data_IF_005134292045
#
_entry.id   IF_005134292045
#
_cell.length_a   1.000
_cell.length_b   1.000
_cell.length_c   1.000
_cell.angle_alpha   90.00
_cell.angle_beta   90.00
_cell.angle_gamma   90.00
#
_symmetry.space_group_name_H-M   'P 1'
#
loop_
_entity.id
_entity.type
_entity.pdbx_description
1 polymer ?
#
# COMPACT_ATOMS: atom_id res chain seq x y z
N UNK A 1 45.02 58.34 45.93
CA UNK A 1 45.62 57.28 46.80
C UNK A 1 44.19 55.60 46.11
N UNK A 2 44.62 54.73 46.22
CA UNK A 2 44.09 53.64 45.86
C UNK A 2 42.77 53.73 45.44
N UNK A 3 42.39 52.71 44.48
CA UNK A 3 42.15 51.86 43.96
C UNK A 3 41.30 50.96 44.66
N UNK A 4 40.40 50.68 44.54
CA UNK A 4 38.94 49.07 44.77
C UNK A 4 38.30 49.20 43.50
N UNK A 5 38.09 48.72 42.49
CA UNK A 5 37.61 47.21 42.19
C UNK A 5 36.35 47.17 41.85
N UNK A 6 36.14 47.20 40.44
CA UNK A 6 35.82 46.41 39.70
C UNK A 6 34.32 45.36 39.73
N UNK A 7 33.52 45.18 38.92
CA UNK A 7 32.47 43.95 38.41
C UNK A 7 31.02 44.39 38.91
N UNK A 8 30.16 45.43 37.84
CA UNK A 8 28.83 44.72 37.65
C UNK A 8 28.39 45.61 37.17
N UNK A 9 28.95 45.16 35.46
CA UNK A 9 28.47 44.56 34.27
C UNK A 9 28.21 43.66 34.37
N UNK A 10 27.05 43.33 34.52
CA UNK A 10 26.78 41.77 33.79
C UNK A 10 25.09 41.69 34.37
N UNK A 11 23.82 42.43 33.77
CA UNK A 11 22.64 41.78 33.58
C UNK A 11 22.04 42.94 32.99
N UNK A 12 21.42 42.64 31.86
CA UNK A 12 21.08 42.66 30.84
C UNK A 12 21.09 42.44 29.48
N UNK A 13 21.65 41.32 29.31
CA UNK A 13 21.42 40.62 27.98
C UNK A 13 20.68 38.98 28.27
N UNK A 14 19.04 39.38 28.23
CA UNK A 14 18.10 38.44 28.00
C UNK A 14 16.83 39.03 27.11
N UNK A 15 17.20 39.01 25.77
CA UNK A 15 16.07 38.73 24.90
C UNK A 15 16.76 37.58 24.42
N UNK A 16 16.10 36.42 25.23
CA UNK A 16 16.37 35.16 24.70
C UNK A 16 15.78 35.29 23.54
N UNK A 17 16.51 34.83 22.31
CA UNK A 17 16.39 34.05 20.56
C UNK A 17 15.14 33.04 20.99
N UNK A 18 13.73 33.54 20.79
CA UNK A 18 12.71 32.31 20.79
C UNK A 18 13.33 31.04 20.00
N UNK A 19 13.64 29.92 20.29
CA UNK A 19 14.03 28.76 19.04
C UNK A 19 12.76 28.45 18.71
N UNK A 20 12.79 28.59 17.27
CA UNK A 20 11.97 28.26 16.03
C UNK A 20 12.38 27.01 15.73
N UNK A 21 12.38 25.96 16.64
CA UNK A 21 12.94 24.55 15.95
C UNK A 21 12.50 23.36 16.71
N UNK A 22 10.91 23.31 16.41
CA UNK A 22 10.92 21.45 16.91
C UNK A 22 9.52 21.67 15.47
N UNK A 23 9.76 21.57 14.54
CA UNK A 23 8.83 20.68 13.67
C UNK A 23 9.40 20.10 12.46
N UNK A 24 10.30 19.00 13.17
CA UNK A 24 10.99 17.92 12.26
C UNK A 24 10.05 16.79 12.55
N UNK A 25 8.78 16.95 12.14
CA UNK A 25 7.85 15.60 11.71
C UNK A 25 8.62 15.78 10.40
N UNK A 26 9.45 14.75 10.02
CA UNK A 26 9.57 13.50 9.02
C UNK A 26 8.60 13.18 9.35
N UNK A 27 7.32 13.87 8.65
CA UNK A 27 6.27 12.59 7.90
C UNK A 27 6.48 12.37 6.74
N UNK A 28 6.23 11.25 6.80
CA UNK A 28 5.83 10.11 4.91
C UNK A 28 5.32 11.29 4.40
N UNK A 29 6.18 11.45 3.00
CA UNK A 29 5.14 12.58 1.95
C UNK A 29 4.74 11.92 1.50
N UNK A 30 3.23 11.85 1.75
CA UNK A 30 2.17 10.84 0.89
C UNK A 30 1.78 12.04 -0.26
N UNK A 31 2.21 11.46 -1.42
CA UNK A 31 1.95 12.62 -2.74
C UNK A 31 1.46 11.74 -3.81
N UNK A 32 0.11 11.68 -3.36
CA UNK A 32 -1.40 10.82 -3.95
C UNK A 32 -1.07 11.50 -5.53
N UNK A 33 -0.62 10.50 -6.30
CA UNK A 33 -1.00 10.80 -7.97
C UNK A 33 -2.08 9.57 -8.54
N UNK A 34 -2.77 9.85 -9.44
CA UNK A 34 -3.48 9.08 -10.09
C UNK A 34 -2.28 8.74 -11.28
N UNK A 35 -2.75 7.49 -11.70
CA UNK A 35 -1.72 6.64 -12.36
C UNK A 35 -2.48 5.74 -13.63
N UNK A 36 -2.79 5.96 -14.86
CA UNK A 36 -3.67 5.74 -16.12
C UNK A 36 -2.55 4.90 -16.44
N UNK A 37 -2.76 3.11 -16.27
CA UNK A 37 -1.85 2.30 -16.88
C UNK A 37 -2.63 1.65 -18.19
N UNK A 38 -2.83 2.42 -19.21
CA UNK A 38 -3.27 1.60 -20.70
C UNK A 38 -2.76 -0.01 -20.48
N UNK A 39 -1.26 0.04 -20.72
CA UNK A 39 -0.77 -1.17 -20.99
C UNK A 39 -1.34 -2.33 -20.12
N UNK A 40 -1.19 -2.25 -18.54
CA UNK A 40 -2.06 -2.92 -17.96
C UNK A 40 -3.51 -2.96 -17.45
N UNK A 41 -3.58 -2.16 -17.84
CA UNK A 41 -5.83 -2.04 -18.06
C UNK A 41 -6.33 -1.33 -16.68
N UNK A 42 -5.89 -0.45 -16.55
CA UNK A 42 -6.34 0.10 -14.84
C UNK A 42 -6.29 1.53 -14.91
N UNK A 43 -6.88 2.36 -13.64
CA UNK A 43 -6.38 3.39 -13.25
C UNK A 43 -6.28 3.10 -11.34
N UNK A 44 -5.30 4.09 -10.74
CA UNK A 44 -5.10 3.48 -9.66
C UNK A 44 -4.22 4.81 -8.98
N UNK A 45 -3.97 5.07 -7.52
CA UNK A 45 -3.42 6.24 -6.89
C UNK A 45 -3.09 5.25 -6.32
N UNK A 46 -1.32 6.12 -5.66
CA UNK A 46 -0.34 5.72 -6.01
C UNK A 46 0.17 6.99 -4.62
N UNK A 47 0.87 6.40 -3.95
CA UNK A 47 1.12 7.75 -2.69
C UNK A 47 2.74 8.35 -2.87
N UNK A 48 3.43 7.73 -4.00
CA UNK A 48 4.90 8.24 -4.35
C UNK A 48 4.93 7.88 -6.12
N UNK A 49 6.09 8.22 -6.71
CA UNK A 49 6.23 7.67 -7.98
C UNK A 49 6.42 5.99 -7.56
N UNK A 50 6.04 5.38 -8.90
CA UNK A 50 5.98 4.29 -9.16
C UNK A 50 7.17 3.40 -9.58
N UNK A 51 7.40 2.36 -9.66
CA UNK A 51 8.59 1.50 -10.20
C UNK A 51 7.80 0.24 -10.32
N UNK A 52 8.30 -0.10 -11.79
CA UNK A 52 7.60 -1.68 -12.24
C UNK A 52 8.59 -2.32 -12.46
N UNK A 53 7.95 -3.73 -11.96
CA UNK A 53 8.98 -5.37 -11.95
C UNK A 53 8.36 -6.32 -12.15
N UNK A 54 8.49 -7.32 -13.17
CA UNK A 54 8.20 -8.82 -13.40
C UNK A 54 8.47 -9.49 -12.16
N UNK A 55 7.51 -10.37 -11.73
CA UNK A 55 7.52 -11.70 -11.23
C UNK A 55 7.01 -12.73 -12.42
N UNK A 56 7.56 -13.56 -11.84
CA UNK A 56 7.33 -15.39 -12.61
C UNK A 56 5.86 -15.70 -11.46
N UNK A 57 5.01 -15.74 -11.42
CA UNK A 57 3.79 -17.00 -10.55
C UNK A 57 3.91 -18.13 -11.10
N UNK A 58 4.22 -19.22 -10.70
CA UNK A 58 4.55 -20.89 -11.10
C UNK A 58 2.86 -21.55 -10.70
N UNK A 59 2.22 -22.42 -11.36
CA UNK A 59 0.60 -22.37 -11.12
C UNK A 59 0.81 -24.06 -11.74
N UNK A 60 0.48 -25.04 -11.34
CA UNK A 60 0.55 -26.87 -12.01
C UNK A 60 1.59 -26.48 -12.97
N UNK A 61 2.48 -25.96 -12.91
CA UNK A 61 3.99 -26.40 -13.71
C UNK A 61 3.35 -24.88 -14.78
N UNK A 62 3.02 -24.36 -14.79
CA UNK A 62 2.54 -23.29 -15.71
C UNK A 62 3.14 -21.97 -14.88
N UNK A 63 4.24 -21.10 -15.98
CA UNK A 63 4.69 -19.49 -15.68
C UNK A 63 3.07 -18.61 -16.08
N UNK A 64 3.15 -17.96 -15.18
CA UNK A 64 2.00 -16.73 -15.40
C UNK A 64 2.71 -15.57 -15.11
N UNK A 65 3.48 -14.04 -16.23
CA UNK A 65 4.07 -13.44 -15.98
C UNK A 65 2.93 -12.47 -15.06
N UNK A 66 3.58 -11.63 -14.23
CA UNK A 66 2.59 -10.85 -13.52
C UNK A 66 3.22 -9.38 -13.32
N UNK A 67 3.09 -8.55 -13.29
CA UNK A 67 3.63 -7.47 -13.94
C UNK A 67 3.45 -6.52 -12.74
N UNK A 68 4.18 -5.84 -11.27
CA UNK A 68 3.77 -5.19 -10.19
C UNK A 68 4.45 -4.22 -10.34
N UNK A 69 3.49 -3.24 -10.81
CA UNK A 69 3.65 -1.52 -10.36
C UNK A 69 3.34 -1.25 -8.69
N UNK A 70 4.62 -0.50 -8.68
CA UNK A 70 4.74 -0.29 -6.88
C UNK A 70 5.03 1.33 -6.44
N UNK A 71 4.75 1.76 -5.11
CA UNK A 71 5.63 2.86 -4.62
C UNK A 71 5.54 2.67 -2.97
N UNK A 72 6.78 3.12 -2.51
CA UNK A 72 7.00 2.86 -1.32
C UNK A 72 6.82 4.41 -0.15
N UNK A 73 5.94 4.59 0.48
CA UNK A 73 5.88 6.00 1.41
C UNK A 73 6.13 5.51 2.72
N UNK A 74 7.01 5.64 3.22
CA UNK A 74 7.28 5.74 4.51
C UNK A 74 7.66 4.67 5.05
N UNK A 75 7.02 3.38 5.93
CA UNK A 75 7.14 2.35 5.73
C UNK A 75 6.32 1.44 5.53
N UNK A 76 5.50 1.95 4.69
CA UNK A 76 4.02 1.51 3.76
C UNK A 76 4.80 1.14 2.38
N UNK A 77 4.20 -0.17 1.79
CA UNK A 77 4.76 -0.01 0.61
C UNK A 77 3.62 -0.63 -0.35
N UNK A 78 2.68 0.27 -1.29
CA UNK A 78 1.64 -0.36 -1.85
C UNK A 78 1.81 -0.95 -3.40
N UNK A 79 1.44 -1.65 -3.72
CA UNK A 79 1.55 -2.55 -5.41
C UNK A 79 0.27 -2.51 -6.48
N UNK A 80 0.32 -2.64 -7.14
CA UNK A 80 -0.87 -3.01 -8.33
C UNK A 80 -0.09 -4.02 -9.13
N UNK A 81 -0.32 -5.76 -9.13
CA UNK A 81 0.23 -6.36 -9.72
C UNK A 81 -0.71 -7.05 -10.45
N UNK A 82 -0.61 -7.13 -11.63
CA UNK A 82 -1.42 -7.71 -13.27
C UNK A 82 -0.78 -8.56 -13.68
N UNK A 83 -2.03 -9.73 -13.58
CA UNK A 83 -1.43 -11.52 -14.73
C UNK A 83 -2.93 -10.73 -16.00
N UNK A 84 -1.98 -11.21 -17.35
CA UNK A 84 -3.36 -11.50 -18.28
C UNK A 84 -2.95 -12.84 -18.90
N UNK A 85 -4.42 -13.25 -18.28
CA UNK A 85 -3.98 -14.85 -19.28
C UNK A 85 -4.70 -15.08 -20.42
N UNK A 86 -4.27 -16.09 -21.15
CA UNK A 86 -4.77 -16.55 -22.40
C UNK A 86 -6.22 -16.95 -22.42
N UNK A 87 -6.99 -16.37 -23.07
CA UNK A 87 -8.51 -17.01 -23.03
C UNK A 87 -8.77 -18.46 -23.29
N UNK A 88 -7.86 -19.22 -23.71
CA UNK A 88 -8.17 -20.33 -23.69
C UNK A 88 -7.62 -21.05 -22.53
N UNK A 89 -7.28 -20.42 -21.23
CA UNK A 89 -6.63 -21.33 -20.04
C UNK A 89 -8.27 -20.80 -19.21
N UNK A 90 -8.44 -22.33 -18.82
CA UNK A 90 -9.51 -23.11 -18.67
C UNK A 90 -9.35 -22.71 -16.81
N UNK A 91 -8.81 -22.60 -15.99
CA UNK A 91 -8.32 -22.40 -14.51
C UNK A 91 -8.07 -21.15 -14.36
N UNK A 92 -9.15 -19.94 -14.64
CA UNK A 92 -8.28 -18.80 -14.19
C UNK A 92 -9.21 -18.53 -12.64
N UNK A 93 -10.11 -19.42 -12.30
CA UNK A 93 -10.80 -18.98 -11.12
C UNK A 93 -9.91 -19.75 -9.76
N UNK A 94 -9.26 -20.95 -10.36
CA UNK A 94 -8.67 -21.80 -9.59
C UNK A 94 -7.34 -21.27 -9.32
N UNK A 95 -7.05 -20.52 -10.16
CA UNK A 95 -5.49 -19.69 -10.39
C UNK A 95 -5.42 -18.70 -9.07
N UNK A 96 -6.83 -17.48 -9.61
CA UNK A 96 -7.46 -16.84 -8.10
C UNK A 96 -7.45 -17.16 -7.34
N UNK A 97 -8.22 -18.60 -6.80
CA UNK A 97 -8.42 -18.97 -5.44
C UNK A 97 -7.02 -19.42 -4.85
N UNK A 98 -5.49 -19.79 -5.60
CA UNK A 98 -4.77 -20.06 -5.73
C UNK A 98 -3.92 -18.98 -4.89
N UNK A 99 -4.03 -17.85 -5.76
CA UNK A 99 -3.44 -16.89 -5.16
C UNK A 99 -4.02 -15.92 -4.08
N UNK A 100 -5.28 -16.01 -3.58
CA UNK A 100 -5.50 -15.49 -2.46
C UNK A 100 -5.33 -16.14 -1.32
N UNK A 101 -5.46 -18.02 -1.46
CA UNK A 101 -4.90 -18.90 -0.61
C UNK A 101 -2.86 -18.91 -0.30
N UNK A 102 -2.44 -18.43 -1.57
CA UNK A 102 -0.87 -17.80 -1.00
C UNK A 102 -0.76 -16.43 -0.41
N UNK A 103 -1.70 -15.79 -0.64
CA UNK A 103 -1.30 -14.27 0.20
C UNK A 103 -1.60 -14.25 1.62
N UNK A 104 -2.76 -14.91 1.90
CA UNK A 104 -3.20 -15.49 3.35
C UNK A 104 -2.11 -16.16 4.24
N UNK A 105 -0.94 -16.71 3.42
CA UNK A 105 0.03 -17.15 4.42
C UNK A 105 1.57 -16.58 4.09
N UNK A 106 1.54 -15.38 3.31
CA UNK A 106 2.20 -14.25 3.71
C UNK A 106 2.52 -14.07 5.17
N UNK A 107 1.50 -13.70 6.12
CA UNK A 107 1.36 -12.81 7.33
C UNK A 107 1.36 -14.08 8.60
N UNK A 108 2.31 -14.73 9.25
CA UNK A 108 1.81 -15.60 10.40
C UNK A 108 1.26 -15.29 10.97
N UNK A 109 0.03 -14.94 11.27
CA UNK A 109 -0.94 -14.57 12.51
C UNK A 109 -1.43 -15.07 13.19
N UNK A 110 -2.19 -14.79 14.44
CA UNK A 110 -2.78 -15.82 15.58
C UNK A 110 -4.31 -15.45 15.48
N UNK A 111 -4.74 -14.73 14.61
CA UNK A 111 -6.22 -14.72 14.15
C UNK A 111 -6.38 -14.70 12.96
N UNK A 112 -7.63 -15.22 12.84
CA UNK A 112 -8.46 -15.07 11.75
C UNK A 112 -8.34 -14.02 10.63
N UNK A 113 -8.10 -14.35 9.57
CA UNK A 113 -7.96 -13.20 8.53
C UNK A 113 -9.57 -12.76 7.87
N UNK A 114 -9.54 -11.05 8.11
CA UNK A 114 -10.53 -10.99 8.04
C UNK A 114 -11.05 -10.57 6.49
N UNK A 115 -12.00 -11.64 5.56
CA UNK A 115 -12.65 -11.45 4.32
C UNK A 115 -13.14 -10.40 4.58
N UNK A 116 -13.10 -9.77 3.04
CA UNK A 116 -13.68 -8.62 2.36
C UNK A 116 -14.24 -8.84 1.19
N UNK A 117 -15.44 -8.48 1.27
CA UNK A 117 -16.24 -8.57 -0.50
C UNK A 117 -17.12 -7.28 -0.47
N UNK A 118 -16.18 -6.57 -1.30
CA UNK A 118 -16.79 -5.23 -2.04
C UNK A 118 -17.30 -5.15 -3.54
N UNK A 119 -17.47 -4.24 -3.94
CA UNK A 119 -17.11 -3.54 -5.63
C UNK A 119 -15.96 -2.70 -5.84
N UNK A 120 -15.63 -2.29 -6.77
CA UNK A 120 -15.08 -1.47 -7.49
C UNK A 120 -16.02 -0.98 -8.86
N UNK A 121 -15.78 0.36 -9.13
CA UNK A 121 -15.95 0.85 -10.42
C UNK A 121 -15.27 0.35 -11.41
N UNK A 122 -15.53 -0.04 -12.82
CA UNK A 122 -14.98 0.20 -13.93
C UNK A 122 -14.16 1.52 -14.67
N UNK A 123 -13.28 1.99 -14.64
CA UNK A 123 -12.65 2.84 -15.29
C UNK A 123 -13.39 3.33 -16.84
N UNK A 124 -13.59 4.76 -16.89
CA UNK A 124 -14.81 5.36 -17.88
C UNK A 124 -15.73 4.73 -17.77
N UNK A 125 -16.38 3.89 -17.03
CA UNK A 125 -17.76 3.22 -17.20
C UNK A 125 -18.84 3.76 -15.58
N UNK A 126 -19.85 4.84 -15.91
CA UNK A 126 -20.38 5.55 -14.93
C UNK A 126 -20.97 4.75 -13.91
N UNK A 127 -21.69 3.24 -14.42
CA UNK A 127 -22.26 2.37 -13.56
C UNK A 127 -22.17 0.82 -13.66
N UNK A 128 -21.61 0.38 -13.92
CA UNK A 128 -20.84 -0.66 -14.39
C UNK A 128 -19.64 -1.13 -12.99
N UNK A 129 -19.70 -2.18 -12.32
CA UNK A 129 -19.02 -2.28 -11.01
C UNK A 129 -18.73 -3.76 -11.03
N UNK A 130 -17.44 -4.22 -10.78
CA UNK A 130 -16.83 -5.30 -10.77
C UNK A 130 -16.77 -5.84 -9.11
N UNK A 131 -16.92 -7.20 -8.65
CA UNK A 131 -16.46 -8.01 -7.18
C UNK A 131 -15.33 -8.08 -7.17
N UNK A 132 -14.84 -7.15 -5.89
CA UNK A 132 -13.76 -6.92 -5.11
C UNK A 132 -13.62 -8.33 -3.95
N UNK A 133 -12.78 -8.82 -4.09
CA UNK A 133 -12.65 -9.94 -2.48
C UNK A 133 -11.26 -9.60 -2.39
N UNK A 134 -10.98 -9.94 -0.74
CA UNK A 134 -9.78 -9.37 -0.44
C UNK A 134 -9.78 -10.31 1.14
N UNK A 135 -8.50 -9.85 1.69
CA UNK A 135 -7.97 -10.10 3.27
C UNK A 135 -7.19 -9.44 3.56
N UNK A 136 -7.54 -8.86 4.93
CA UNK A 136 -7.13 -8.10 5.97
C UNK A 136 -6.57 -9.04 6.94
N UNK A 137 -4.80 -8.85 7.32
CA UNK A 137 -4.08 -9.61 8.31
C UNK A 137 -3.07 -8.87 8.87
N UNK A 138 -3.06 -9.01 9.82
CA UNK A 138 -2.14 -8.54 11.04
C UNK A 138 -1.25 -9.66 11.69
N UNK A 139 0.28 -9.60 11.88
CA UNK A 139 0.88 -10.90 12.06
C UNK A 139 2.46 -10.24 11.73
N UNK A 140 2.97 -11.40 11.65
CA UNK A 140 4.32 -11.53 11.60
C UNK A 140 4.88 -11.79 10.14
N UNK A 141 5.51 -11.16 9.31
CA UNK A 141 6.14 -11.37 8.22
C UNK A 141 7.17 -12.36 8.03
N UNK A 142 7.23 -12.68 6.93
CA UNK A 142 8.85 -13.53 6.57
C UNK A 142 10.38 -13.06 7.29
N UNK A 143 10.29 -12.27 7.60
CA UNK A 143 11.27 -11.31 8.61
C UNK A 143 11.12 -11.04 9.74
N UNK A 144 10.14 -11.67 10.52
CA UNK A 144 9.55 -11.57 11.98
C UNK A 144 9.06 -9.90 12.39
N UNK A 145 8.84 -9.07 11.60
CA UNK A 145 8.73 -7.98 12.02
C UNK A 145 7.30 -8.02 11.87
N UNK A 146 6.55 -7.05 12.94
CA UNK A 146 4.76 -6.87 12.66
C UNK A 146 4.24 -6.14 11.91
N UNK A 147 3.37 -6.73 10.99
CA UNK A 147 3.06 -5.83 9.90
C UNK A 147 1.73 -5.95 10.03
N UNK A 148 0.96 -4.99 9.32
CA UNK A 148 -0.75 -4.90 8.58
C UNK A 148 -0.65 -5.40 7.03
N UNK A 149 -1.17 -6.15 7.06
CA UNK A 149 -1.18 -6.41 5.10
C UNK A 149 -2.35 -6.68 5.04
N UNK A 150 -3.13 -5.43 3.59
CA UNK A 150 -4.51 -5.78 3.16
C UNK A 150 -3.95 -6.26 1.30
N UNK A 151 -4.67 -7.08 1.37
CA UNK A 151 -4.79 -7.32 -0.59
C UNK A 151 -5.98 -7.85 -0.78
N UNK A 152 -6.44 -6.86 -1.93
CA UNK A 152 -7.60 -7.03 -2.67
C UNK A 152 -7.38 -7.87 -4.03
N UNK A 153 -8.62 -8.84 -4.80
CA UNK A 153 -8.28 -9.00 -5.85
C UNK A 153 -9.39 -8.31 -6.78
N UNK A 154 -9.47 -8.97 -8.16
CA UNK A 154 -10.08 -8.31 -8.95
C UNK A 154 -10.06 -8.90 -10.37
N UNK A 155 -11.35 -9.99 -10.83
CA UNK A 155 -11.45 -10.80 -11.79
C UNK A 155 -12.32 -9.83 -12.62
N UNK A 156 -11.59 -10.08 -14.25
CA UNK A 156 -12.36 -9.23 -15.09
C UNK A 156 -11.72 -10.27 -16.51
N UNK A 157 -12.88 -9.83 -17.10
CA UNK A 157 -12.31 -10.34 -18.89
C UNK A 157 -12.09 -8.85 -19.20
N UNK A 158 -11.79 -8.22 -19.74
CA UNK A 158 -11.32 -7.35 -21.00
C UNK A 158 -12.36 -7.00 -21.90
N UNK A 159 -12.69 -5.63 -22.30
CA UNK A 159 -12.88 -6.02 -23.88
C UNK A 159 -12.58 -6.44 -25.06
N UNK A 160 -11.39 -6.65 -24.91
CA UNK A 160 -10.43 -7.83 -25.97
C UNK A 160 -10.83 -9.17 -25.76
N UNK A 161 -11.75 -9.59 -24.54
CA UNK A 161 -11.75 -10.62 -23.91
C UNK A 161 -10.88 -11.52 -23.54
N UNK A 162 -9.92 -10.89 -23.25
CA UNK A 162 -8.87 -11.45 -22.23
C UNK A 162 -9.05 -11.28 -20.46
N UNK A 163 -9.01 -12.76 -19.98
CA UNK A 163 -8.90 -12.14 -18.66
C UNK A 163 -7.96 -11.66 -17.74
N UNK A 164 -7.95 -11.07 -16.82
CA UNK A 164 -7.22 -10.03 -16.23
C UNK A 164 -7.30 -10.59 -14.60
N UNK A 165 -6.09 -10.81 -13.94
CA UNK A 165 -6.05 -11.05 -12.45
C UNK A 165 -5.82 -9.56 -12.10
N UNK A 166 -6.51 -8.72 -10.99
CA UNK A 166 -5.64 -7.55 -10.58
C UNK A 166 -5.28 -7.86 -9.38
N UNK A 167 -3.82 -7.71 -8.47
CA UNK A 167 -4.24 -7.92 -7.09
C UNK A 167 -3.24 -6.58 -6.62
N UNK A 168 -4.16 -6.13 -5.85
CA UNK A 168 -3.78 -5.08 -5.13
C UNK A 168 -3.20 -4.81 -3.39
N UNK A 169 -1.97 -4.77 -3.29
CA UNK A 169 -1.36 -5.33 -1.66
C UNK A 169 -0.75 -3.82 -1.11
N UNK A 170 -1.68 -3.59 0.28
CA UNK A 170 -0.61 -2.35 1.12
C UNK A 170 -0.18 -2.93 2.14
N UNK A 171 0.69 -2.79 2.47
CA UNK A 171 1.88 -3.66 3.45
C UNK A 171 2.66 -2.26 4.64
N UNK A 172 2.20 -3.10 5.51
CA UNK A 172 2.81 -2.07 6.56
C UNK A 172 4.11 -2.28 7.70
N UNK A 173 4.94 -1.87 7.79
CA UNK A 173 5.55 -2.40 8.89
C UNK A 173 5.31 -1.89 10.20
N UNK A 174 4.44 -2.26 11.45
CA UNK A 174 4.12 -1.28 12.70
C UNK A 174 4.99 -1.95 13.65
N UNK A 175 4.77 -0.89 14.91
CA UNK A 175 5.48 -1.40 16.14
C UNK A 175 4.44 -2.36 16.94
N UNK A 176 5.12 -3.41 17.75
CA UNK A 176 4.30 -4.46 17.87
C UNK A 176 3.10 -3.96 18.95
N UNK A 177 3.01 -2.53 19.52
CA UNK A 177 1.85 -1.71 20.08
C UNK A 177 1.49 -0.81 19.25
N UNK A 178 0.42 -0.80 18.50
CA UNK A 178 -0.06 0.04 17.84
C UNK A 178 -1.28 1.01 18.25
N UNK A 179 -1.21 2.28 18.75
CA UNK A 179 -2.28 3.27 19.25
C UNK A 179 -3.67 3.15 18.41
N UNK A 180 -4.30 3.79 18.94
CA UNK A 180 -5.66 3.99 18.14
C UNK A 180 -5.79 4.66 17.01
N UNK A 181 -5.26 5.74 16.88
CA UNK A 181 -4.43 7.29 16.11
C UNK A 181 -3.55 6.25 14.83
N UNK A 182 -2.44 5.81 15.33
CA UNK A 182 -1.70 5.25 14.17
C UNK A 182 -2.52 4.00 13.30
N UNK A 183 -3.09 3.45 13.55
CA UNK A 183 -4.20 2.54 13.31
C UNK A 183 -5.54 2.88 12.41
N UNK A 184 -5.81 4.03 13.17
CA UNK A 184 -7.09 4.81 11.86
C UNK A 184 -5.88 5.37 10.71
N UNK A 185 -4.99 6.25 11.27
CA UNK A 185 -4.29 6.90 9.76
C UNK A 185 -4.01 5.47 8.78
N UNK A 186 -3.29 4.61 9.74
CA UNK A 186 -2.95 3.45 8.25
C UNK A 186 -4.30 2.75 7.40
N UNK A 187 -5.56 2.81 8.02
CA UNK A 187 -6.63 2.32 8.14
C UNK A 187 -7.03 3.87 6.58
N UNK A 188 -6.84 4.80 6.59
CA UNK A 188 -7.05 5.94 5.89
C UNK A 188 -6.40 5.52 5.06
N UNK A 189 -5.15 5.49 4.90
CA UNK A 189 -3.74 5.16 3.91
C UNK A 189 -4.12 4.16 2.92
N UNK A 190 -4.24 3.46 3.60
CA UNK A 190 -4.97 1.74 2.80
C UNK A 190 -6.11 1.86 1.82
N UNK A 191 -6.85 2.46 2.70
CA UNK A 191 -8.06 2.80 1.68
C UNK A 191 -8.48 3.91 0.77
N UNK A 192 -7.25 4.90 0.90
CA UNK A 192 -7.21 5.61 -0.43
C UNK A 192 -6.17 4.87 -1.42
N UNK A 193 -5.42 4.55 -1.42
CA UNK A 193 -4.95 3.04 -2.15
C UNK A 193 -5.93 2.32 -3.01
N UNK A 194 -6.49 1.53 -2.25
CA UNK A 194 -7.45 0.58 -3.02
C UNK A 194 -9.00 1.08 -3.09
N UNK A 195 -9.45 1.98 -3.28
CA UNK A 195 -10.19 2.60 -3.35
C UNK A 195 -10.04 3.19 -4.58
N UNK A 196 -9.48 4.03 -4.99
CA UNK A 196 -8.61 4.72 -6.03
C UNK A 196 -8.58 3.78 -7.02
N UNK A 197 -8.74 2.74 -7.10
CA UNK A 197 -8.18 1.19 -8.35
C UNK A 197 -9.64 0.97 -8.87
N UNK A 198 -9.06 1.53 -10.48
CA UNK A 198 -10.45 0.97 -11.23
C UNK A 198 -9.88 0.38 -12.69
N UNK A 199 -10.47 -0.76 -12.56
CA UNK A 199 -10.01 -1.62 -13.83
C UNK A 199 -10.42 -1.24 -14.97
N UNK A 200 -9.81 -1.60 -16.17
CA UNK A 200 -10.41 -1.02 -17.10
C UNK A 200 -11.40 -2.08 -18.08
#
# INVERSE_FOLDING_TARGET
MSRFFKSFQDSLTAVFIVSLFILSACTASFNWREIQSEEHGYLALFPAKTSSEQKTIVYKNQSFPMIMQASQAGDALFAVGTIVLDPSFKDSHQLLEWLQNSAAQVIRTASVPVLEKTQTRIALQKNEKVPVTGLQLEGLGPDQKQRIYWVRWVYRIDESGKPRIFQLSAIQTVPNTLSAQQRKVITEEFLTFMNGFHPY
#
